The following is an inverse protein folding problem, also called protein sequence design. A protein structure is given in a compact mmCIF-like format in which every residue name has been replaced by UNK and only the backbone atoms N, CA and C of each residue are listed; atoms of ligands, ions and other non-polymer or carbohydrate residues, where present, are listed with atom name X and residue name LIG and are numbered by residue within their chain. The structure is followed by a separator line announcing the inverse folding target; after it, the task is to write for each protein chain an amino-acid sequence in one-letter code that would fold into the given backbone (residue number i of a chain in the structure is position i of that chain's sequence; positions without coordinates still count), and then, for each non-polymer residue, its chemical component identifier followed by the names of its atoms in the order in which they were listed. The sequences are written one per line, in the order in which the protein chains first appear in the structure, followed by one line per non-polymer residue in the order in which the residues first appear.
data_IF_812094801359
#
_entry.id   IF_812094801359
#
_cell.length_a   1.000
_cell.length_b   1.000
_cell.length_c   1.000
_cell.angle_alpha   90.00
_cell.angle_beta   90.00
_cell.angle_gamma   90.00
#
_symmetry.space_group_name_H-M   'P 1'
#
loop_
_entity.id
_entity.type
_entity.pdbx_description
1 polymer ?
#
# COMPACT_ATOMS: atom_id res chain seq x y z
N UNK A 1 6.16 43.75 -0.98
CA UNK A 1 6.47 42.31 -1.12
C UNK A 1 5.83 41.86 0.26
N UNK A 2 4.36 41.04 -0.10
CA UNK A 2 3.98 39.96 1.21
C UNK A 2 4.70 39.20 1.41
N UNK A 3 4.79 39.46 3.25
CA UNK A 3 5.46 38.62 3.76
C UNK A 3 4.78 37.32 3.70
N UNK A 4 5.64 36.74 3.39
CA UNK A 4 5.11 34.81 3.89
C UNK A 4 5.16 34.24 5.57
N UNK A 5 4.15 34.49 6.02
CA UNK A 5 4.12 34.06 7.57
C UNK A 5 3.28 32.27 7.51
N UNK A 6 3.76 31.26 7.16
CA UNK A 6 4.19 30.59 8.23
C UNK A 6 4.78 29.02 7.96
N UNK A 7 5.45 28.93 8.51
CA UNK A 7 6.63 27.70 8.26
C UNK A 7 6.20 26.62 8.05
N UNK A 8 6.89 25.97 6.73
CA UNK A 8 6.16 25.09 5.88
C UNK A 8 6.81 23.63 6.39
N UNK A 9 7.25 24.00 7.50
CA UNK A 9 7.77 22.83 8.77
C UNK A 9 6.83 22.29 9.43
N UNK A 10 5.57 22.91 9.54
CA UNK A 10 4.55 22.65 10.49
C UNK A 10 4.03 21.01 10.27
N UNK A 11 3.85 19.76 10.84
CA UNK A 11 4.29 19.05 10.58
C UNK A 11 2.64 18.30 10.38
N UNK A 12 1.86 18.55 9.72
CA UNK A 12 0.64 18.63 8.76
C UNK A 12 -0.18 18.42 9.75
N UNK A 13 -1.56 18.03 9.45
CA UNK A 13 -2.90 17.81 10.09
C UNK A 13 -2.75 16.55 10.09
N UNK A 14 -2.65 15.90 11.40
CA UNK A 14 -2.91 14.35 12.09
C UNK A 14 -4.43 14.39 12.08
N UNK A 15 -4.84 12.99 11.23
CA UNK A 15 -6.19 12.75 10.95
C UNK A 15 -6.24 11.14 11.69
N UNK A 16 -7.29 11.12 12.96
CA UNK A 16 -7.21 9.89 14.36
C UNK A 16 -9.01 9.21 13.58
N UNK A 17 -8.87 8.04 13.58
CA UNK A 17 -10.00 7.00 13.10
C UNK A 17 -11.37 6.86 14.70
N UNK A 18 -12.05 7.95 14.10
CA UNK A 18 -13.50 7.73 14.65
C UNK A 18 -13.95 6.22 14.77
N UNK A 19 -15.47 6.19 15.18
CA UNK A 19 -16.36 5.40 14.88
C UNK A 19 -17.13 5.86 13.74
N UNK A 20 -17.34 7.11 13.37
CA UNK A 20 -17.89 7.41 12.34
C UNK A 20 -17.03 8.26 11.09
N UNK A 21 -15.74 8.02 11.31
CA UNK A 21 -14.82 8.02 10.17
C UNK A 21 -13.68 8.29 9.93
N UNK A 22 -13.08 9.19 9.50
CA UNK A 22 -11.51 10.47 10.15
C UNK A 22 -11.53 11.49 9.97
N UNK A 23 -10.82 11.88 11.40
CA UNK A 23 -11.76 13.51 11.83
C UNK A 23 -9.86 13.75 12.61
N UNK A 24 -9.93 15.33 12.25
CA UNK A 24 -8.63 15.78 12.00
C UNK A 24 -8.23 16.16 13.52
N UNK A 25 -6.91 15.60 14.20
CA UNK A 25 -6.41 15.77 15.36
C UNK A 25 -6.50 16.86 16.37
N UNK A 26 -6.48 18.03 15.99
CA UNK A 26 -6.34 19.46 16.52
C UNK A 26 -8.13 19.61 16.90
N UNK A 27 -8.80 18.90 16.29
CA UNK A 27 -10.40 19.12 16.43
C UNK A 27 -10.54 18.53 17.67
N UNK A 28 -10.18 17.58 18.13
CA UNK A 28 -10.56 16.75 19.45
C UNK A 28 -9.28 17.56 20.24
N UNK A 29 -8.20 17.88 20.51
CA UNK A 29 -7.58 18.74 21.45
C UNK A 29 -8.28 19.77 21.90
N UNK A 30 -9.28 20.63 21.10
CA UNK A 30 -9.63 21.86 21.56
C UNK A 30 -10.92 21.66 22.23
N UNK A 31 -11.34 20.81 22.42
CA UNK A 31 -12.27 20.59 23.36
C UNK A 31 -12.19 20.04 24.19
N UNK A 32 -10.74 20.04 25.23
CA UNK A 32 -10.68 19.10 26.44
C UNK A 32 -10.03 19.85 27.38
N UNK A 33 -9.31 20.81 26.95
CA UNK A 33 -9.24 22.26 28.07
C UNK A 33 -9.38 23.48 28.21
N UNK A 34 -10.59 23.00 28.96
CA UNK A 34 -11.03 23.76 29.91
C UNK A 34 -10.75 23.24 31.05
N UNK A 35 -9.68 24.09 31.99
CA UNK A 35 -9.81 24.36 33.29
C UNK A 35 -9.61 23.34 34.21
N UNK A 36 -8.33 23.13 34.84
CA UNK A 36 -7.96 22.83 36.28
C UNK A 36 -6.38 23.51 36.27
N UNK A 37 -6.43 24.81 36.75
CA UNK A 37 -5.40 25.26 37.90
C UNK A 37 -5.69 25.21 39.05
N UNK A 38 -5.07 23.72 39.59
CA UNK A 38 -4.89 23.85 41.00
C UNK A 38 -3.82 23.44 41.27
N UNK A 39 -3.38 25.16 41.93
CA UNK A 39 -2.38 25.26 43.16
C UNK A 39 -2.28 24.52 43.90
N UNK A 40 -0.78 23.93 44.54
CA UNK A 40 -0.52 23.53 46.00
C UNK A 40 0.84 24.39 46.18
N UNK A 41 1.21 25.20 47.19
CA UNK A 41 1.73 25.56 47.63
C UNK A 41 2.87 24.53 48.95
N UNK A 42 3.75 24.66 49.25
CA UNK A 42 4.32 24.51 50.66
C UNK A 42 5.39 23.16 50.13
N UNK A 43 6.80 23.32 50.74
CA UNK A 43 7.49 24.43 51.40
C UNK A 43 9.25 23.65 50.91
N UNK A 44 9.89 24.94 51.41
CA UNK A 44 11.16 25.26 51.74
C UNK A 44 12.30 23.96 51.96
N UNK A 45 13.59 24.53 50.59
CA UNK A 45 14.85 25.28 51.13
C UNK A 45 16.07 25.33 50.64
N UNK A 46 17.04 26.46 50.66
CA UNK A 46 17.85 26.93 50.12
C UNK A 46 19.10 25.86 49.69
N UNK A 47 19.53 26.17 48.56
CA UNK A 47 21.04 26.01 48.65
C UNK A 47 21.46 27.10 47.15
N UNK A 48 21.56 28.51 46.90
CA UNK A 48 21.92 29.02 45.78
C UNK A 48 23.84 28.76 46.01
N UNK A 49 24.26 28.27 44.46
CA UNK A 49 25.51 28.74 43.81
C UNK A 49 26.36 27.43 43.60
N UNK A 50 26.58 26.86 42.67
CA UNK A 50 28.16 26.42 41.92
C UNK A 50 27.67 26.80 40.53
N UNK A 51 28.42 28.07 40.29
CA UNK A 51 28.71 28.21 38.95
C UNK A 51 30.10 27.49 38.34
N UNK A 52 29.06 26.38 37.64
CA UNK A 52 30.26 25.76 36.33
C UNK A 52 29.35 25.82 35.48
N UNK A 53 30.23 26.21 34.23
CA UNK A 53 30.03 25.96 32.54
C UNK A 53 30.01 24.48 32.43
N UNK A 54 28.92 23.85 31.80
CA UNK A 54 28.78 23.51 30.59
C UNK A 54 27.05 23.61 30.76
N UNK A 55 26.78 24.48 29.83
CA UNK A 55 25.81 24.27 28.95
C UNK A 55 26.32 23.39 27.47
N UNK A 56 26.08 22.37 28.50
CA UNK A 56 26.42 21.41 27.36
C UNK A 56 24.83 21.92 26.40
N UNK A 57 25.19 21.71 24.87
CA UNK A 57 24.06 22.58 24.26
C UNK A 57 23.73 20.92 23.89
N UNK A 58 22.74 20.41 24.35
CA UNK A 58 22.29 19.27 24.34
C UNK A 58 21.09 19.65 23.03
N UNK A 59 22.18 18.93 21.89
CA UNK A 59 21.90 18.93 20.56
C UNK A 59 20.40 18.43 20.69
N UNK A 60 19.38 19.38 20.63
CA UNK A 60 17.76 19.13 20.09
C UNK A 60 17.86 17.64 19.69
N UNK A 61 17.34 16.75 20.53
CA UNK A 61 17.41 15.27 19.53
C UNK A 61 16.59 15.27 19.17
N UNK A 62 17.32 15.54 17.40
CA UNK A 62 17.04 15.23 15.98
C UNK A 62 16.44 13.81 16.12
N UNK A 63 14.71 13.47 16.02
CA UNK A 63 15.03 12.46 15.01
C UNK A 63 14.61 12.35 13.66
N UNK A 64 15.95 12.05 13.26
CA UNK A 64 16.40 12.10 11.95
C UNK A 64 15.42 11.10 11.24
N UNK A 65 13.86 11.35 10.54
CA UNK A 65 13.80 11.02 9.84
C UNK A 65 14.44 10.83 8.76
N UNK A 66 15.49 9.74 8.78
CA UNK A 66 16.35 9.21 7.78
C UNK A 66 15.58 9.21 6.21
N UNK A 67 16.51 10.46 5.69
CA UNK A 67 16.30 10.13 4.44
C UNK A 67 18.40 10.66 3.52
N UNK A 68 18.66 9.45 4.34
CA UNK A 68 20.02 9.42 3.69
C UNK A 68 19.80 8.53 2.11
N UNK A 69 21.00 8.83 1.16
CA UNK A 69 20.77 7.92 0.11
C UNK A 69 20.38 6.46 0.18
N UNK A 70 20.99 6.01 1.19
CA UNK A 70 20.78 4.85 1.63
C UNK A 70 19.38 4.65 2.33
N UNK A 71 18.54 5.49 2.79
CA UNK A 71 16.75 5.23 2.97
C UNK A 71 16.20 6.61 2.70
N UNK A 72 16.22 6.30 1.08
CA UNK A 72 15.30 6.46 0.01
C UNK A 72 14.17 5.75 0.71
N UNK A 73 12.51 5.79 0.69
CA UNK A 73 11.45 5.58 1.42
C UNK A 73 11.08 4.48 -0.02
N UNK A 74 11.48 3.66 -0.17
CA UNK A 74 11.44 2.75 -1.27
C UNK A 74 10.13 2.03 -0.85
N UNK A 75 8.84 2.51 -1.71
CA UNK A 75 7.89 1.49 -1.25
C UNK A 75 8.01 0.33 -2.57
N UNK A 76 8.29 -0.76 -1.82
CA UNK A 76 8.30 -1.99 -3.00
C UNK A 76 6.63 -1.89 -3.45
N UNK A 77 7.45 -2.61 -4.60
CA UNK A 77 5.58 -2.67 -5.55
C UNK A 77 4.52 -3.79 -4.72
N UNK A 78 5.10 -4.61 -4.06
CA UNK A 78 3.95 -5.48 -3.35
C UNK A 78 2.99 -4.60 -2.07
N UNK A 79 4.13 -3.37 -1.43
CA UNK A 79 3.39 -2.55 -1.06
C UNK A 79 2.65 -1.15 -1.15
N UNK A 80 2.65 -0.67 -2.14
CA UNK A 80 1.86 -0.03 -3.22
C UNK A 80 0.93 -1.29 -3.66
N UNK A 81 0.83 -2.48 -4.14
CA UNK A 81 0.36 -2.79 -4.28
C UNK A 81 -1.00 -3.46 -3.34
N UNK A 82 -0.52 -3.61 -1.97
CA UNK A 82 -1.23 -3.78 -0.80
C UNK A 82 -2.14 -2.96 -0.25
N UNK A 83 -1.52 -1.44 -0.20
CA UNK A 83 -2.29 -0.39 -0.27
C UNK A 83 -3.13 0.53 -1.38
N UNK A 84 -3.42 -0.37 -2.40
CA UNK A 84 -4.41 0.30 -3.47
C UNK A 84 -5.48 -0.78 -3.00
N UNK A 85 -6.35 0.20 -3.24
CA UNK A 85 -7.88 -0.92 -3.11
C UNK A 85 -8.42 -0.92 -4.26
N UNK A 86 -7.63 -2.67 -4.78
CA UNK A 86 -8.00 -2.92 -5.99
C UNK A 86 -9.10 -4.23 -6.05
N UNK A 87 -9.03 -4.56 -4.68
CA UNK A 87 -10.47 -5.11 -4.51
C UNK A 87 -11.88 -4.39 -4.89
N UNK A 88 -12.17 -3.05 -4.37
CA UNK A 88 -12.63 -2.34 -4.71
C UNK A 88 -12.88 -1.55 -5.97
N UNK A 89 -11.42 -1.66 -6.73
CA UNK A 89 -11.77 -1.50 -8.26
C UNK A 89 -11.60 -2.07 -9.69
N UNK A 90 -11.74 -3.78 -9.31
CA UNK A 90 -12.29 -4.41 -9.93
C UNK A 90 -13.57 -4.65 -9.65
N UNK A 91 -14.53 -4.13 -8.70
CA UNK A 91 -15.50 -4.18 -8.51
C UNK A 91 -16.44 -2.78 -9.32
N UNK A 92 -15.73 -1.74 -9.39
CA UNK A 92 -16.51 -0.20 -9.90
C UNK A 92 -15.85 -0.30 -11.38
N UNK A 93 -17.05 -0.25 -12.08
CA UNK A 93 -16.75 -0.30 -13.88
C UNK A 93 -16.17 1.15 -14.18
N UNK A 94 -15.81 2.19 -13.22
CA UNK A 94 -15.14 2.90 -13.46
C UNK A 94 -13.53 2.92 -13.29
N UNK A 95 -13.31 1.72 -12.59
CA UNK A 95 -11.88 1.63 -11.80
C UNK A 95 -11.70 -0.09 -12.95
N UNK A 96 -12.43 -0.21 -13.26
CA UNK A 96 -12.13 -1.91 -13.32
C UNK A 96 -11.20 -2.06 -14.69
N UNK A 97 -11.25 -0.96 -15.68
CA UNK A 97 -10.56 -0.85 -17.30
C UNK A 97 -8.30 -0.27 -16.37
N UNK A 98 -8.95 0.49 -15.67
CA UNK A 98 -7.26 0.45 -15.13
C UNK A 98 -6.73 -0.69 -13.98
N UNK A 99 -7.52 -1.24 -13.85
CA UNK A 99 -6.67 -2.59 -12.93
C UNK A 99 -6.34 -3.61 -14.02
N UNK A 100 -7.15 -3.57 -15.05
CA UNK A 100 -6.95 -4.63 -16.37
C UNK A 100 -5.41 -4.19 -16.99
N UNK A 101 -5.17 -2.99 -16.92
CA UNK A 101 -4.00 -2.03 -17.85
C UNK A 101 -3.30 -2.14 -16.64
N UNK A 102 -3.32 -2.38 -15.61
CA UNK A 102 -2.65 -2.42 -14.91
C UNK A 102 -1.69 -3.94 -14.73
N UNK A 103 -2.62 -4.63 -14.90
CA UNK A 103 -2.29 -6.44 -14.98
C UNK A 103 -1.36 -6.58 -16.43
N UNK A 104 -2.05 -5.62 -17.45
CA UNK A 104 -1.32 -6.21 -18.63
C UNK A 104 0.15 -5.45 -18.83
N UNK A 105 0.04 -4.38 -18.05
CA UNK A 105 1.57 -3.42 -17.89
C UNK A 105 2.88 -4.54 -16.73
N UNK A 106 2.06 -5.29 -16.18
CA UNK A 106 2.66 -6.34 -14.97
C UNK A 106 3.05 -7.60 -15.51
N UNK A 107 2.46 -7.95 -16.50
CA UNK A 107 2.23 -9.39 -17.36
C UNK A 107 3.11 -9.13 -18.73
N UNK A 108 3.43 -8.42 -19.51
CA UNK A 108 3.85 -7.67 -20.94
C UNK A 108 5.07 -7.02 -20.24
N UNK A 109 5.84 -5.89 -19.61
CA UNK A 109 6.55 -5.03 -19.01
C UNK A 109 7.83 -5.97 -18.48
N UNK A 110 7.09 -6.72 -17.62
CA UNK A 110 8.24 -7.37 -16.96
C UNK A 110 8.10 -8.95 -16.69
N UNK A 111 9.22 -10.13 -16.80
CA UNK A 111 8.85 -11.04 -16.88
C UNK A 111 8.28 -11.31 -15.28
N UNK A 112 7.63 -12.38 -15.00
CA UNK A 112 7.14 -12.86 -13.98
C UNK A 112 8.12 -13.33 -12.78
N UNK A 113 8.86 -13.66 -13.03
CA UNK A 113 10.77 -14.14 -12.82
C UNK A 113 10.94 -12.90 -12.04
N UNK A 114 11.17 -11.91 -12.41
CA UNK A 114 12.02 -10.75 -11.53
C UNK A 114 10.96 -10.03 -10.62
N UNK A 115 9.62 -10.12 -10.67
CA UNK A 115 8.59 -9.69 -9.67
C UNK A 115 9.06 -10.61 -8.55
N UNK A 116 8.68 -9.42 -7.26
CA UNK A 116 8.98 -10.56 -6.02
C UNK A 116 8.04 -11.38 -5.89
N UNK A 117 8.15 -12.37 -4.95
CA UNK A 117 7.37 -13.80 -4.95
C UNK A 117 5.68 -13.13 -4.26
N UNK A 118 5.86 -11.84 -3.72
CA UNK A 118 4.50 -11.27 -3.25
C UNK A 118 3.62 -10.51 -3.73
N UNK A 119 4.58 -9.92 -5.14
CA UNK A 119 3.92 -9.61 -6.27
C UNK A 119 3.59 -10.27 -6.88
N UNK A 120 3.72 -11.59 -7.33
CA UNK A 120 3.66 -12.54 -8.14
C UNK A 120 2.22 -12.96 -7.58
N UNK A 121 1.98 -13.22 -5.73
CA UNK A 121 0.93 -13.36 -5.18
C UNK A 121 -0.69 -12.49 -5.24
N UNK A 122 -0.41 -11.08 -5.17
CA UNK A 122 -1.21 -10.37 -5.63
C UNK A 122 -1.67 -10.72 -6.75
N UNK A 123 -0.63 -10.46 -8.08
CA UNK A 123 -1.24 -10.46 -9.07
C UNK A 123 -2.22 -11.30 -9.35
N UNK A 124 -1.38 -13.22 -9.46
CA UNK A 124 -2.37 -14.41 -9.36
C UNK A 124 -4.09 -13.79 -8.95
N UNK A 125 -4.25 -12.95 -7.62
CA UNK A 125 -5.56 -12.99 -6.68
C UNK A 125 -6.05 -11.87 -7.42
N UNK A 126 -5.35 -10.86 -7.97
CA UNK A 126 -6.15 -9.87 -8.81
C UNK A 126 -6.65 -10.52 -9.87
N UNK A 127 -6.14 -11.15 -10.77
CA UNK A 127 -6.24 -11.66 -12.54
C UNK A 127 -7.53 -12.79 -11.21
N UNK A 128 -7.65 -13.81 -10.44
CA UNK A 128 -8.67 -13.90 -10.18
C UNK A 128 -10.21 -13.74 -10.09
N UNK A 129 -10.08 -12.26 -9.57
CA UNK A 129 -11.20 -11.59 -8.91
C UNK A 129 -11.25 -10.98 -10.57
N UNK A 130 -10.79 -10.43 -11.34
CA UNK A 130 -10.95 -10.37 -12.38
C UNK A 130 -11.77 -10.64 -13.44
N UNK A 131 -11.54 -12.27 -13.11
CA UNK A 131 -11.97 -13.29 -14.37
C UNK A 131 -13.25 -13.59 -13.70
N UNK A 132 -13.53 -13.18 -12.11
CA UNK A 132 -14.60 -13.47 -11.31
C UNK A 132 -15.43 -12.86 -12.05
N UNK A 133 -15.04 -11.28 -11.98
CA UNK A 133 -16.33 -9.93 -11.89
C UNK A 133 -16.64 -10.33 -13.57
N UNK A 134 -15.68 -10.63 -14.64
CA UNK A 134 -16.19 -10.57 -16.00
C UNK A 134 -16.98 -11.47 -16.38
N UNK A 135 -16.89 -12.87 -15.49
CA UNK A 135 -18.35 -13.65 -15.35
C UNK A 135 -19.06 -13.14 -14.93
N UNK A 136 -19.74 -12.63 -13.51
CA UNK A 136 -20.32 -11.79 -13.25
C UNK A 136 -21.27 -10.84 -14.52
N UNK A 137 -20.41 -10.16 -14.78
CA UNK A 137 -21.02 -8.80 -15.42
C UNK A 137 -20.77 -9.10 -17.25
N UNK A 138 -20.33 -10.66 -17.99
CA UNK A 138 -20.42 -10.93 -19.15
C UNK A 138 -19.49 -9.44 -19.68
N UNK A 139 -18.89 -8.34 -19.58
CA UNK A 139 -18.14 -7.24 -19.89
C UNK A 139 -16.48 -7.85 -20.25
N UNK A 140 -16.17 -7.14 -21.44
CA UNK A 140 -14.59 -7.13 -21.30
C UNK A 140 -14.21 -8.76 -21.33
N UNK A 141 -14.84 -9.25 -21.78
CA UNK A 141 -14.14 -10.82 -22.72
C UNK A 141 -12.78 -11.11 -22.95
N UNK A 142 -12.70 -9.97 -23.70
CA UNK A 142 -11.69 -10.43 -24.76
C UNK A 142 -9.91 -9.60 -23.36
N UNK A 143 -10.29 -8.89 -23.10
CA UNK A 143 -9.35 -8.09 -22.00
C UNK A 143 -8.90 -9.66 -21.08
N UNK A 144 -9.86 -10.24 -20.48
CA UNK A 144 -9.63 -11.44 -19.77
C UNK A 144 -8.73 -12.77 -20.59
N UNK A 145 -9.47 -12.55 -22.17
CA UNK A 145 -8.76 -13.92 -22.65
C UNK A 145 -7.10 -13.31 -22.85
N UNK A 146 -7.22 -11.94 -23.59
CA UNK A 146 -5.85 -11.13 -23.59
C UNK A 146 -4.38 -11.63 -22.52
N UNK A 147 -5.10 -11.72 -21.32
CA UNK A 147 -4.65 -11.72 -20.05
C UNK A 147 -4.05 -13.59 -19.44
N UNK A 148 -5.11 -14.08 -20.51
CA UNK A 148 -4.92 -15.74 -20.07
C UNK A 148 -3.40 -16.35 -20.70
N UNK A 149 -4.19 -15.33 -22.40
CA UNK A 149 -2.83 -16.02 -23.23
C UNK A 149 -1.55 -15.62 -22.65
N UNK A 150 -1.74 -14.44 -22.11
CA UNK A 150 -0.04 -13.92 -21.58
C UNK A 150 0.42 -14.89 -20.54
N UNK A 151 -0.45 -14.61 -19.51
CA UNK A 151 -0.20 -15.82 -18.76
C UNK A 151 0.43 -17.23 -18.69
N UNK A 152 0.03 -18.40 -19.95
CA UNK A 152 0.16 -19.44 -20.78
C UNK A 152 1.43 -19.74 -21.05
N UNK A 153 1.30 -18.43 -21.86
CA UNK A 153 3.14 -18.47 -22.14
C UNK A 153 3.76 -17.76 -21.34
N UNK A 154 3.91 -17.25 -19.99
CA UNK A 154 4.82 -17.34 -18.98
C UNK A 154 5.06 -18.46 -18.22
N UNK A 155 4.19 -19.03 -18.19
CA UNK A 155 3.94 -20.84 -17.85
C UNK A 155 4.65 -21.84 -18.54
N UNK A 156 4.67 -21.76 -19.97
CA UNK A 156 5.26 -22.60 -20.50
C UNK A 156 6.80 -22.27 -20.38
N UNK A 157 6.81 -21.06 -20.49
CA UNK A 157 8.79 -20.70 -20.32
C UNK A 157 9.13 -21.07 -18.73
N UNK A 158 8.41 -21.38 -17.96
CA UNK A 158 8.82 -21.25 -16.61
C UNK A 158 9.04 -23.03 -16.53
N UNK A 159 7.95 -23.90 -17.73
CA UNK A 159 8.59 -25.78 -17.33
C UNK A 159 9.71 -25.79 -17.90
N UNK A 160 10.68 -24.73 -18.89
CA UNK A 160 12.00 -25.08 -18.95
C UNK A 160 12.65 -24.98 -18.12
N UNK A 161 12.91 -25.58 -16.67
CA UNK A 161 13.91 -26.03 -15.49
C UNK A 161 14.12 -25.20 -14.39
N UNK A 162 12.66 -24.44 -14.19
CA UNK A 162 12.84 -24.29 -12.97
C UNK A 162 11.17 -23.53 -12.52
N UNK A 163 10.60 -24.10 -11.57
CA UNK A 163 8.87 -23.26 -11.07
C UNK A 163 9.51 -21.82 -10.59
N UNK A 164 8.49 -21.04 -10.73
CA UNK A 164 8.59 -19.80 -10.33
C UNK A 164 7.89 -19.81 -8.52
N UNK A 165 9.29 -20.10 -8.20
CA UNK A 165 9.31 -19.88 -6.44
C UNK A 165 9.39 -21.65 -6.05
N UNK A 166 8.65 -21.74 -4.80
CA UNK A 166 8.64 -22.94 -4.21
C UNK A 166 7.56 -23.72 -4.99
N UNK A 167 8.06 -24.86 -5.19
CA UNK A 167 6.95 -26.30 -5.74
C UNK A 167 5.36 -26.23 -5.37
N UNK A 168 5.54 -25.43 -3.95
CA UNK A 168 3.90 -25.34 -3.48
C UNK A 168 3.25 -24.14 -3.98
N UNK A 169 4.20 -23.11 -4.32
CA UNK A 169 3.72 -21.85 -4.30
C UNK A 169 3.32 -22.07 -5.60
N UNK A 170 3.94 -22.33 -6.58
CA UNK A 170 3.90 -22.69 -8.19
C UNK A 170 2.38 -23.74 -8.33
N UNK A 171 2.22 -24.63 -7.48
CA UNK A 171 0.95 -25.66 -7.59
C UNK A 171 -0.02 -24.33 -7.22
N UNK A 172 0.27 -23.70 -6.27
CA UNK A 172 -1.00 -22.72 -5.95
C UNK A 172 -1.28 -22.14 -7.40
N UNK A 173 -0.14 -21.14 -8.02
CA UNK A 173 -0.59 -20.52 -9.05
C UNK A 173 -0.90 -21.29 -10.31
N UNK A 174 -0.76 -22.51 -10.20
CA UNK A 174 -1.48 -23.32 -11.24
C UNK A 174 -2.86 -23.48 -10.96
N UNK A 175 -3.27 -23.38 -10.33
CA UNK A 175 -4.55 -23.51 -9.78
C UNK A 175 -5.01 -23.09 -9.95
N UNK A 176 -4.78 -21.68 -9.70
CA UNK A 176 -5.30 -20.31 -9.98
C UNK A 176 -5.53 -20.30 -11.30
N UNK A 177 -4.48 -20.56 -12.20
CA UNK A 177 -4.81 -20.42 -13.74
C UNK A 177 -5.50 -21.60 -13.96
N UNK A 178 -5.68 -22.46 -13.85
CA UNK A 178 -6.42 -23.74 -14.13
C UNK A 178 -8.38 -23.10 -13.42
N UNK A 179 -8.61 -22.37 -12.81
CA UNK A 179 -9.84 -21.88 -12.33
C UNK A 179 -10.26 -20.78 -13.40
N UNK A 180 -9.24 -19.73 -13.54
CA UNK A 180 -9.75 -18.93 -14.25
C UNK A 180 -9.64 -19.56 -15.93
N UNK A 181 -8.89 -20.37 -16.44
CA UNK A 181 -8.71 -20.77 -17.71
C UNK A 181 -10.68 -21.68 -17.97
N UNK A 182 -10.95 -21.88 -17.02
CA UNK A 182 -12.41 -22.57 -16.61
C UNK A 182 -13.45 -21.81 -16.66
N UNK A 183 -13.25 -20.55 -15.45
CA UNK A 183 -13.90 -19.50 -15.69
C UNK A 183 -14.08 -18.84 -17.38
N UNK A 184 -13.19 -18.46 -18.05
CA UNK A 184 -12.88 -18.17 -19.74
C UNK A 184 -13.85 -18.90 -20.60
N UNK A 185 -13.62 -20.32 -20.41
CA UNK A 185 -14.04 -21.61 -21.52
C UNK A 185 -15.57 -21.60 -20.98
N UNK A 186 -15.79 -21.56 -19.76
CA UNK A 186 -17.65 -21.38 -20.06
C UNK A 186 -18.08 -19.94 -20.37
N UNK A 187 -17.03 -19.14 -19.99
CA UNK A 187 -17.86 -17.53 -21.17
C UNK A 187 -18.14 -17.71 -22.54
N UNK A 188 -16.90 -18.70 -22.95
CA UNK A 188 -16.96 -18.64 -24.83
C UNK A 188 -18.20 -19.35 -24.94
N UNK A 189 -18.72 -20.35 -24.44
CA UNK A 189 -20.06 -21.28 -24.21
C UNK A 189 -21.30 -20.50 -24.02
N UNK A 190 -20.96 -19.10 -24.15
CA UNK A 190 -22.30 -18.43 -23.24
C UNK A 190 -22.62 -17.32 -24.92
N UNK A 191 -21.96 -17.26 -25.86
CA UNK A 191 -21.78 -16.35 -26.98
C UNK A 191 -22.32 -16.99 -28.20
#
# INVERSE_FOLDING_TARGET
MPFISKDWRSPGEAWVKTREGWEKKKILECCSDDFTLAVNEEDDQDSLLDQNKDCSIIQPYCHITKSSKEVAGFTGLSDALKRLDWKGAVRDRRRFKYICKLLDLLCNERPLSELSGNVRKTLFTMLEEVAQQVRMRQENTDVLRKLIVQLRSLVDCACWGRPIGSTQLWQSHLAVIHRITHIADNLVIQL
#
